data_IF_510548243347
#
_entry.id   IF_510548243347
#
_cell.length_a   1.000
_cell.length_b   1.000
_cell.length_c   1.000
_cell.angle_alpha   90.00
_cell.angle_beta   90.00
_cell.angle_gamma   90.00
#
_symmetry.space_group_name_H-M   'P 1'
#
loop_
_entity.id
_entity.type
_entity.pdbx_description
1 polymer ?
#
# COMPACT_ATOMS: atom_id res chain seq x y z
N UNK A 1 5.67 11.40 8.70
CA UNK A 1 4.71 11.93 7.99
C UNK A 1 3.18 11.49 9.25
N UNK A 2 2.99 10.39 10.00
CA UNK A 2 1.96 10.01 10.77
C UNK A 2 2.30 11.05 11.89
N UNK A 3 3.35 11.39 12.20
CA UNK A 3 3.70 12.65 13.58
C UNK A 3 2.79 13.96 12.76
N UNK A 4 3.29 14.67 11.25
CA UNK A 4 2.94 15.30 11.18
C UNK A 4 1.22 15.43 10.62
N UNK A 5 0.87 14.83 10.57
CA UNK A 5 -0.80 14.51 10.97
C UNK A 5 -1.47 14.81 12.30
N UNK A 6 -0.52 14.27 13.12
CA UNK A 6 -1.16 14.28 14.05
C UNK A 6 -0.66 15.65 15.37
N UNK A 7 0.26 16.52 14.57
CA UNK A 7 0.65 17.93 14.79
C UNK A 7 -0.59 18.93 13.98
N UNK A 8 -1.02 18.17 12.79
CA UNK A 8 -2.22 19.29 12.06
C UNK A 8 -3.38 19.15 13.46
N UNK A 9 -3.48 18.39 14.14
CA UNK A 9 -4.51 18.24 14.91
C UNK A 9 -4.51 19.42 15.63
N UNK A 10 -3.38 20.06 15.91
CA UNK A 10 -3.40 21.56 17.02
C UNK A 10 -4.00 22.24 16.57
N UNK A 11 -4.26 22.41 14.72
CA UNK A 11 -5.21 23.23 14.24
C UNK A 11 -6.58 22.97 13.98
N UNK A 12 -6.97 22.05 14.04
CA UNK A 12 -8.03 21.65 14.22
C UNK A 12 -8.63 20.15 13.07
N UNK A 13 -9.98 19.47 13.61
CA UNK A 13 -9.97 18.37 12.99
C UNK A 13 -9.95 18.44 11.07
N UNK A 14 -10.57 19.58 10.73
CA UNK A 14 -10.29 19.86 9.65
C UNK A 14 -8.97 19.66 8.82
N UNK A 15 -8.09 20.42 9.67
CA UNK A 15 -6.71 20.38 8.92
C UNK A 15 -6.10 19.00 9.29
N UNK A 16 -6.75 18.01 10.26
CA UNK A 16 -6.23 16.52 10.20
C UNK A 16 -6.77 16.16 8.94
N UNK A 17 -8.10 15.84 8.72
CA UNK A 17 -8.28 15.59 7.14
C UNK A 17 -7.88 15.98 6.12
N UNK A 18 -7.33 17.25 5.67
CA UNK A 18 -6.81 17.83 4.45
C UNK A 18 -5.37 17.13 4.67
N UNK A 19 -4.65 17.18 5.60
CA UNK A 19 -3.71 16.75 5.89
C UNK A 19 -3.66 15.25 5.62
N UNK A 20 -4.43 14.14 6.33
CA UNK A 20 -4.50 13.06 5.67
C UNK A 20 -5.11 12.55 4.57
N UNK A 21 -5.77 13.26 3.70
CA UNK A 21 -6.02 13.08 2.15
C UNK A 21 -5.05 13.35 1.18
N UNK A 22 -4.23 14.51 1.52
CA UNK A 22 -2.81 14.69 1.46
C UNK A 22 -1.68 14.25 0.95
N UNK A 23 -1.62 13.24 2.37
CA UNK A 23 -0.06 12.69 2.54
C UNK A 23 -0.86 11.14 1.76
N UNK A 24 -2.22 10.70 1.74
CA UNK A 24 -2.65 9.57 0.73
C UNK A 24 -2.61 10.13 -0.62
N UNK A 25 -2.92 10.90 -1.27
CA UNK A 25 -2.59 11.29 -2.31
C UNK A 25 -0.72 10.98 -2.92
N UNK A 26 -0.03 11.80 -2.10
CA UNK A 26 1.44 11.38 -1.98
C UNK A 26 2.13 9.66 -2.44
N UNK A 27 1.63 9.26 -1.36
CA UNK A 27 1.59 7.74 -1.22
C UNK A 27 1.24 6.82 -2.24
N UNK A 28 0.54 7.21 -3.27
CA UNK A 28 0.20 6.35 -4.65
C UNK A 28 1.55 6.55 -5.60
N UNK A 29 2.25 7.48 -5.32
CA UNK A 29 2.91 7.31 -6.75
C UNK A 29 4.29 6.65 -6.64
N UNK A 30 4.57 5.95 -5.23
CA UNK A 30 6.00 5.23 -5.46
C UNK A 30 5.47 3.75 -5.50
N UNK A 31 4.51 3.28 -5.00
CA UNK A 31 3.35 2.00 -5.56
C UNK A 31 3.06 1.61 -7.36
N UNK A 32 2.63 2.85 -7.65
CA UNK A 32 2.21 3.14 -9.00
C UNK A 32 4.04 3.02 -10.40
N UNK A 33 4.88 3.69 -9.52
CA UNK A 33 5.79 3.51 -10.17
C UNK A 33 6.15 1.63 -10.26
N UNK A 34 6.50 1.13 -8.88
CA UNK A 34 6.95 0.06 -8.86
C UNK A 34 5.98 -0.90 -9.80
N UNK A 35 4.35 -0.88 -10.13
CA UNK A 35 3.18 -1.32 -11.11
C UNK A 35 4.09 -1.25 -12.39
N UNK A 36 4.19 -0.24 -12.98
CA UNK A 36 4.92 0.01 -14.01
C UNK A 36 6.52 -0.46 -14.84
N UNK A 37 6.65 -0.08 -13.70
CA UNK A 37 8.33 -0.98 -13.98
C UNK A 37 7.95 -2.60 -13.84
N UNK A 38 7.44 -3.42 -13.07
CA UNK A 38 6.89 -4.90 -13.03
C UNK A 38 6.56 -5.09 -14.23
N UNK A 39 5.10 -4.01 -15.24
CA UNK A 39 4.69 -4.15 -16.21
C UNK A 39 5.71 -4.19 -17.21
N UNK A 40 6.36 -3.54 -17.26
CA UNK A 40 7.53 -2.85 -18.42
C UNK A 40 8.03 -4.26 -18.27
N UNK A 41 8.90 -4.54 -17.74
CA UNK A 41 9.72 -6.05 -17.24
C UNK A 41 9.06 -7.11 -18.10
N UNK A 42 7.98 -7.41 -17.07
CA UNK A 42 7.15 -9.08 -17.44
C UNK A 42 6.36 -8.70 -18.84
N UNK A 43 5.93 -7.60 -19.62
CA UNK A 43 5.78 -7.42 -20.87
C UNK A 43 6.56 -8.28 -22.00
N UNK A 44 7.67 -7.50 -21.83
CA UNK A 44 8.93 -7.41 -22.28
C UNK A 44 9.69 -8.73 -22.23
N UNK A 45 9.65 -9.74 -21.38
CA UNK A 45 9.79 -10.71 -21.38
C UNK A 45 8.92 -11.97 -21.63
N UNK A 46 7.94 -11.99 -21.74
CA UNK A 46 6.54 -13.34 -21.91
C UNK A 46 4.90 -12.39 -22.30
N UNK A 47 4.95 -11.31 -22.49
CA UNK A 47 4.02 -11.13 -23.26
C UNK A 47 2.50 -10.86 -21.85
N UNK A 48 1.41 -11.04 -22.14
CA UNK A 48 0.54 -11.40 -21.07
C UNK A 48 0.85 -12.53 -20.16
N UNK A 49 1.47 -13.25 -20.57
CA UNK A 49 1.51 -14.42 -19.58
C UNK A 49 2.85 -14.45 -18.52
N UNK A 50 4.09 -13.33 -18.79
CA UNK A 50 4.62 -12.59 -17.57
C UNK A 50 3.58 -11.60 -17.10
N UNK A 51 3.24 -10.71 -16.87
CA UNK A 51 2.34 -10.41 -16.27
C UNK A 51 1.09 -11.20 -15.42
N UNK A 52 0.58 -11.99 -15.98
CA UNK A 52 0.21 -12.95 -14.87
C UNK A 52 0.98 -13.86 -14.36
N UNK A 53 2.29 -14.29 -14.58
CA UNK A 53 3.23 -14.75 -13.66
C UNK A 53 3.93 -13.51 -12.51
N UNK A 54 3.94 -12.05 -13.13
CA UNK A 54 4.41 -11.68 -12.07
C UNK A 54 3.03 -11.24 -10.75
N UNK A 55 2.23 -11.23 -10.88
CA UNK A 55 0.66 -11.24 -10.12
C UNK A 55 0.94 -12.45 -9.41
N UNK A 56 1.17 -13.54 -10.08
CA UNK A 56 0.87 -14.42 -8.85
C UNK A 56 2.08 -14.65 -8.25
N UNK A 57 3.89 -13.81 -8.80
CA UNK A 57 4.50 -13.76 -7.75
C UNK A 57 4.76 -12.86 -6.36
N UNK A 58 4.12 -12.10 -7.15
CA UNK A 58 3.13 -10.95 -5.96
C UNK A 58 2.59 -11.78 -4.89
N UNK A 59 1.58 -12.50 -5.50
CA UNK A 59 0.48 -13.32 -4.30
C UNK A 59 1.53 -14.65 -3.88
N UNK A 60 2.65 -15.04 -4.22
CA UNK A 60 3.45 -16.26 -3.50
C UNK A 60 3.19 -16.19 -2.47
N UNK A 61 3.34 -15.48 -1.70
CA UNK A 61 3.83 -15.23 -0.11
C UNK A 61 2.45 -14.63 0.88
N UNK A 62 1.30 -14.99 0.04
CA UNK A 62 -0.25 -14.61 0.59
C UNK A 62 -0.43 -15.03 2.07
N UNK A 63 0.36 -16.32 2.10
CA UNK A 63 0.03 -16.84 3.76
C UNK A 63 1.05 -16.14 4.61
N UNK A 64 1.76 -15.48 4.53
CA UNK A 64 2.56 -14.81 5.54
C UNK A 64 1.79 -13.39 5.66
N UNK A 65 1.40 -13.07 4.30
CA UNK A 65 0.88 -11.75 4.35
C UNK A 65 -0.74 -11.40 5.06
N UNK A 66 -1.81 -12.61 5.24
CA UNK A 66 -2.41 -13.04 5.37
C UNK A 66 -2.57 -13.11 6.91
N UNK A 67 -1.51 -13.62 7.34
CA UNK A 67 -1.22 -13.96 8.70
C UNK A 67 -0.91 -12.74 9.90
N UNK A 68 -0.05 -11.87 8.69
CA UNK A 68 0.48 -10.56 9.50
C UNK A 68 -1.38 -9.59 9.41
N UNK A 69 -1.78 -9.76 8.33
CA UNK A 69 -3.13 -8.97 8.45
C UNK A 69 -4.24 -9.67 9.51
N UNK A 70 -4.60 -10.29 9.36
CA UNK A 70 -4.85 -11.15 10.25
C UNK A 70 -4.89 -11.17 11.96
N UNK A 71 -3.52 -10.91 11.83
CA UNK A 71 -2.94 -10.58 13.49
C UNK A 71 -3.35 -9.19 14.01
N UNK A 72 -3.70 -8.49 13.28
CA UNK A 72 -4.27 -6.99 13.55
C UNK A 72 -5.78 -7.39 14.51
N UNK A 73 -6.97 -7.22 13.30
CA UNK A 73 -8.20 -7.56 13.97
C UNK A 73 -8.38 -8.29 15.17
N UNK A 74 -7.19 -9.18 15.37
CA UNK A 74 -6.93 -10.29 16.56
C UNK A 74 -6.67 -9.44 17.77
N UNK A 75 -5.36 -8.53 17.39
CA UNK A 75 -4.84 -8.27 18.54
C UNK A 75 -6.11 -7.19 18.61
N UNK A 76 -6.54 -6.40 18.35
CA UNK A 76 -7.48 -4.81 18.29
C UNK A 76 -8.53 -5.76 19.57
N UNK A 77 -9.21 -6.74 19.10
CA UNK A 77 -10.66 -6.95 19.73
C UNK A 77 -9.90 -7.91 20.98
N UNK A 78 -8.28 -8.37 21.55
CA UNK A 78 -7.89 -9.05 22.11
C UNK A 78 -7.62 -7.52 23.58
N UNK A 79 -7.88 -6.40 23.43
CA UNK A 79 -7.49 -5.21 24.00
C UNK A 79 -8.39 -4.81 24.46
#
# INVERSE_FOLDING_TARGET
PIQDVVDSCRTGATTNVIFGLALGYKYVIIPNFAIAISIFVSFSLAAMYGIAVAALGMLSTIATGLAIDAYGPINNNAA
#
